data_IF_421725690123
#
_entry.id   IF_421725690123
#
_cell.length_a   1.000
_cell.length_b   1.000
_cell.length_c   1.000
_cell.angle_alpha   90.00
_cell.angle_beta   90.00
_cell.angle_gamma   90.00
#
_symmetry.space_group_name_H-M   'P 1'
#
loop_
_entity.id
_entity.type
_entity.pdbx_description
1 polymer ?
#
# COMPACT_ATOMS: atom_id res chain seq x y z
N UNK A 1 -29.36 -14.43 -16.76
CA UNK A 1 -28.57 -13.44 -16.60
C UNK A 1 -29.16 -12.90 -15.55
N UNK A 2 -28.72 -13.13 -14.24
CA UNK A 2 -29.34 -13.36 -13.16
C UNK A 2 -28.31 -12.97 -11.76
N UNK A 3 -26.71 -13.19 -12.25
CA UNK A 3 -25.88 -12.69 -11.72
C UNK A 3 -25.55 -11.38 -10.88
N UNK A 4 -25.97 -10.45 -11.96
CA UNK A 4 -25.62 -8.95 -11.42
C UNK A 4 -27.06 -8.42 -10.28
N UNK A 5 -27.72 -9.32 -9.93
CA UNK A 5 -28.68 -8.58 -8.82
C UNK A 5 -28.36 -9.12 -7.27
N UNK A 6 -27.52 -9.73 -7.15
CA UNK A 6 -26.77 -10.70 -5.77
C UNK A 6 -26.39 -9.30 -5.20
N UNK A 7 -25.77 -9.03 -6.06
CA UNK A 7 -24.77 -7.34 -6.09
C UNK A 7 -24.48 -6.32 -5.68
N UNK A 8 -25.93 -5.77 -5.46
CA UNK A 8 -25.94 -4.25 -5.37
C UNK A 8 -26.34 -4.17 -3.86
N UNK A 9 -27.09 -4.54 -3.05
CA UNK A 9 -27.96 -3.94 -2.06
C UNK A 9 -27.67 -4.78 -0.74
N UNK A 10 -26.38 -5.38 -0.55
CA UNK A 10 -26.51 -5.88 0.57
C UNK A 10 -24.70 -6.09 1.16
N UNK A 11 -23.99 -5.27 0.57
CA UNK A 11 -22.56 -5.50 0.23
C UNK A 11 -21.85 -5.68 1.41
N UNK A 12 -22.49 -4.81 2.30
CA UNK A 12 -21.65 -4.35 3.74
C UNK A 12 -21.51 -5.35 4.61
N UNK A 13 -22.43 -6.37 5.02
CA UNK A 13 -22.35 -7.77 5.54
C UNK A 13 -21.90 -8.80 5.27
N UNK A 14 -22.07 -9.04 4.06
CA UNK A 14 -20.77 -10.43 3.53
C UNK A 14 -19.74 -10.50 3.26
N UNK A 15 -18.88 -9.09 2.95
CA UNK A 15 -17.80 -9.04 2.81
C UNK A 15 -17.04 -8.98 4.54
N UNK A 16 -17.94 -8.73 5.32
CA UNK A 16 -17.33 -9.20 6.70
C UNK A 16 -17.81 -10.37 6.95
N UNK A 17 -18.75 -11.34 6.26
CA UNK A 17 -18.89 -13.11 6.36
C UNK A 17 -17.97 -13.75 6.07
N UNK A 18 -17.23 -12.79 5.17
CA UNK A 18 -16.20 -14.11 3.86
C UNK A 18 -14.57 -13.90 5.11
N UNK A 19 -14.53 -12.91 5.70
CA UNK A 19 -13.12 -12.12 6.41
C UNK A 19 -13.07 -12.81 7.40
N UNK A 20 -14.59 -13.80 8.16
CA UNK A 20 -14.69 -14.42 9.08
C UNK A 20 -14.21 -16.09 8.72
N UNK A 21 -14.26 -16.49 7.47
CA UNK A 21 -14.25 -18.03 7.13
C UNK A 21 -13.21 -18.38 7.37
N UNK A 22 -13.19 -19.74 7.52
CA UNK A 22 -12.22 -20.64 8.42
C UNK A 22 -11.09 -20.91 6.87
N UNK A 23 -11.36 -20.89 5.97
CA UNK A 23 -10.64 -21.32 4.32
C UNK A 23 -10.09 -20.57 3.71
N UNK A 24 -8.54 -20.51 3.95
CA UNK A 24 -7.56 -19.76 3.51
C UNK A 24 -7.86 -18.30 2.07
N UNK A 25 -8.61 -19.44 1.24
CA UNK A 25 -8.61 -18.77 -0.65
C UNK A 25 -9.83 -18.19 -0.02
N UNK A 26 -11.17 -18.27 0.33
CA UNK A 26 -12.25 -17.60 1.10
C UNK A 26 -11.39 -16.14 1.14
N UNK A 27 -10.83 -16.43 2.05
CA UNK A 27 -10.45 -14.85 3.06
C UNK A 27 -9.48 -13.54 2.07
N UNK A 28 -8.84 -14.51 1.68
CA UNK A 28 -7.94 -14.24 0.23
C UNK A 28 -8.35 -13.15 -0.63
N UNK A 29 -9.47 -14.15 -0.99
CA UNK A 29 -10.79 -13.28 -2.57
C UNK A 29 -11.64 -12.17 -2.25
N UNK A 30 -11.87 -12.44 -0.78
CA UNK A 30 -12.52 -11.40 -0.01
C UNK A 30 -12.28 -10.01 0.10
N UNK A 31 -10.69 -10.19 0.67
CA UNK A 31 -9.76 -9.37 0.60
C UNK A 31 -9.95 -8.58 -0.58
N UNK A 32 -9.00 -8.88 -1.66
CA UNK A 32 -9.32 -8.87 -2.93
C UNK A 32 -10.60 -8.11 -3.66
N UNK A 33 -11.90 -8.90 -3.36
CA UNK A 33 -13.34 -7.87 -4.18
C UNK A 33 -13.32 -6.72 -3.20
N UNK A 34 -12.97 -6.60 -1.92
CA UNK A 34 -12.62 -5.55 -0.91
C UNK A 34 -11.91 -4.16 -1.63
N UNK A 35 -10.55 -4.48 -1.65
CA UNK A 35 -9.66 -3.71 -2.64
C UNK A 35 -10.19 -3.62 -3.90
N UNK A 36 -10.58 -4.34 -5.02
CA UNK A 36 -11.30 -3.33 -5.78
C UNK A 36 -12.14 -2.74 -5.71
N UNK A 37 -13.44 -3.22 -4.98
CA UNK A 37 -14.20 -2.09 -4.36
C UNK A 37 -13.81 -0.82 -3.99
N UNK A 38 -13.04 -0.61 -3.40
CA UNK A 38 -11.69 0.53 -2.79
C UNK A 38 -11.39 1.14 -4.02
N UNK A 39 -11.17 0.74 -4.96
CA UNK A 39 -10.06 1.38 -6.07
C UNK A 39 -11.17 1.44 -7.48
N UNK A 40 -12.59 1.29 -7.44
CA UNK A 40 -13.60 2.03 -8.42
C UNK A 40 -13.82 3.25 -8.03
N UNK A 41 -14.10 4.24 -8.91
CA UNK A 41 -14.10 5.42 -8.77
C UNK A 41 -15.92 5.89 -8.84
N UNK A 42 -16.98 4.41 -8.80
CA UNK A 42 -17.97 5.23 -9.19
C UNK A 42 -18.48 4.12 -7.32
N UNK A 43 -18.01 3.19 -6.62
CA UNK A 43 -18.25 3.41 -5.75
C UNK A 43 -17.60 3.93 -4.21
N UNK A 44 -16.41 4.30 -4.52
CA UNK A 44 -15.81 5.25 -3.35
C UNK A 44 -16.41 6.53 -3.07
N UNK A 45 -17.43 6.86 -3.82
CA UNK A 45 -18.14 7.64 -3.54
C UNK A 45 -19.24 7.40 -2.54
N UNK A 46 -19.78 6.72 -2.18
CA UNK A 46 -20.40 6.16 -0.26
C UNK A 46 -19.54 6.04 0.51
N UNK A 47 -19.56 6.87 1.33
CA UNK A 47 -18.93 7.30 2.13
C UNK A 47 -19.05 6.28 3.48
N UNK A 48 -20.18 5.46 3.49
CA UNK A 48 -20.81 4.46 4.34
C UNK A 48 -20.20 2.88 4.34
N UNK A 49 -19.90 2.53 2.99
CA UNK A 49 -19.92 1.51 2.62
C UNK A 49 -18.09 1.13 2.39
N UNK A 50 -17.73 2.49 2.53
CA UNK A 50 -15.96 2.80 2.37
C UNK A 50 -15.48 2.54 3.98
N UNK A 51 -15.84 3.19 4.58
CA UNK A 51 -15.87 3.04 6.28
C UNK A 51 -16.01 1.76 6.59
N UNK A 52 -17.11 0.80 6.48
CA UNK A 52 -17.24 -0.30 6.35
C UNK A 52 -16.12 -1.32 6.54
N UNK A 53 -15.69 -1.11 5.23
CA UNK A 53 -14.86 -2.33 4.39
C UNK A 53 -13.54 -1.80 5.03
N UNK A 54 -13.01 -0.57 5.43
CA UNK A 54 -11.90 -0.04 5.77
C UNK A 54 -11.77 -0.74 7.47
N UNK A 55 -12.85 -0.54 7.75
CA UNK A 55 -13.34 -0.75 9.51
C UNK A 55 -12.79 -2.58 9.94
N UNK A 56 -13.60 -3.01 8.94
CA UNK A 56 -13.48 -4.64 8.44
C UNK A 56 -12.35 -5.01 7.99
N UNK A 57 -11.79 -4.46 7.36
CA UNK A 57 -9.99 -4.84 6.93
C UNK A 57 -8.96 -4.70 8.07
N UNK A 58 -9.33 -3.73 8.86
CA UNK A 58 -8.54 -3.56 10.02
C UNK A 58 -8.74 -4.42 10.91
N UNK A 59 -9.85 -4.51 11.72
CA UNK A 59 -10.28 -5.58 12.67
C UNK A 59 -10.26 -7.22 12.26
N UNK A 60 -9.70 -7.36 11.03
CA UNK A 60 -8.62 -8.62 10.68
C UNK A 60 -7.74 -8.87 10.79
N UNK A 61 -6.86 -7.37 10.18
CA UNK A 61 -5.03 -7.24 10.71
C UNK A 61 -4.98 -7.81 12.25
N UNK A 62 -6.06 -6.67 13.01
CA UNK A 62 -5.58 -7.48 14.28
C UNK A 62 -5.93 -8.26 15.14
N UNK A 63 -6.92 -9.20 14.35
CA UNK A 63 -7.02 -10.52 15.12
C UNK A 63 -5.67 -11.49 14.85
N UNK A 64 -5.03 -11.86 15.81
CA UNK A 64 -3.87 -12.92 16.23
C UNK A 64 -3.93 -13.99 15.42
N UNK A 65 -4.96 -14.62 14.53
CA UNK A 65 -4.88 -15.94 14.17
C UNK A 65 -5.10 -15.59 12.62
N UNK A 66 -4.75 -14.16 12.42
CA UNK A 66 -5.31 -14.07 10.49
C UNK A 66 -3.94 -14.48 10.34
N UNK A 67 -4.52 -15.56 8.96
CA UNK A 67 -3.83 -16.20 7.94
C UNK A 67 -2.82 -15.74 7.41
N UNK A 68 -1.00 -15.39 7.48
CA UNK A 68 -0.36 -14.77 6.93
C UNK A 68 -0.04 -14.17 5.37
N UNK A 69 -0.97 -14.81 4.10
CA UNK A 69 -1.08 -14.29 3.48
C UNK A 69 -2.02 -13.54 3.31
N UNK A 70 -3.48 -13.52 3.85
CA UNK A 70 -4.24 -12.52 4.04
C UNK A 70 -3.96 -10.83 4.95
N UNK A 71 -3.04 -11.26 5.27
CA UNK A 71 -2.30 -10.22 6.38
C UNK A 71 -1.48 -9.25 5.57
N UNK A 72 -0.51 -9.86 4.79
CA UNK A 72 0.31 -9.19 3.69
C UNK A 72 -1.27 -8.50 2.43
N UNK A 73 -1.54 -9.53 2.34
CA UNK A 73 -2.49 -8.68 1.34
C UNK A 73 -3.58 -7.77 1.80
N UNK A 74 -4.31 -7.53 2.40
CA UNK A 74 -4.68 -6.41 3.04
C UNK A 74 -3.82 -5.70 3.28
N UNK A 75 -2.83 -5.42 3.99
CA UNK A 75 -1.73 -4.09 3.80
C UNK A 75 -0.87 -4.12 2.54
N UNK A 76 -1.78 -4.56 1.26
CA UNK A 76 -1.34 -4.52 -0.13
C UNK A 76 -2.40 -3.61 -0.73
N UNK A 77 -3.91 -4.07 -0.14
CA UNK A 77 -4.73 -3.51 -0.64
C UNK A 77 -4.92 -1.54 0.00
N UNK A 78 -4.80 -1.67 1.25
CA UNK A 78 -4.36 -0.68 2.11
C UNK A 78 -3.68 0.66 1.66
N UNK A 79 -1.97 -0.39 1.27
CA UNK A 79 -0.88 0.78 0.16
C UNK A 79 -1.93 0.71 -1.00
N UNK A 80 -1.80 0.37 -2.07
CA UNK A 80 -2.67 0.41 -3.34
C UNK A 80 -3.71 1.55 -3.60
N UNK A 81 -4.80 1.21 -2.40
CA UNK A 81 -6.43 2.73 -2.38
C UNK A 81 -5.13 3.85 -1.73
N UNK A 82 -4.40 3.81 -1.02
CA UNK A 82 -3.34 5.10 -0.38
C UNK A 82 -2.83 5.92 -1.41
N UNK A 83 -2.33 5.18 -2.67
CA UNK A 83 -1.49 5.38 -3.99
C UNK A 83 -2.99 5.90 -4.37
N UNK A 84 -3.86 5.81 -4.48
CA UNK A 84 -4.64 6.07 -5.81
C UNK A 84 -5.41 7.36 -5.53
N UNK A 85 -6.16 6.69 -4.48
CA UNK A 85 -7.23 7.63 -3.53
C UNK A 85 -6.68 7.88 -2.20
N UNK A 86 -6.03 8.90 -1.75
CA UNK A 86 -5.41 9.32 -0.35
C UNK A 86 -6.77 10.16 0.29
N UNK A 87 -7.33 10.61 0.11
CA UNK A 87 -8.51 11.55 0.45
C UNK A 87 -9.82 10.38 1.27
N UNK A 88 -9.82 9.45 0.35
CA UNK A 88 -11.05 8.52 1.23
C UNK A 88 -10.05 7.73 2.60
N UNK A 89 -8.66 7.39 2.43
CA UNK A 89 -8.31 6.40 3.84
C UNK A 89 -7.73 7.90 4.94
N UNK A 90 -7.50 9.19 4.51
CA UNK A 90 -7.84 10.43 5.66
C UNK A 90 -8.04 10.09 6.50
N UNK A 91 -9.56 10.30 6.56
CA UNK A 91 -10.60 10.12 7.41
C UNK A 91 -10.25 8.98 8.43
N UNK A 92 -10.30 8.00 7.84
CA UNK A 92 -9.46 6.48 8.84
C UNK A 92 -8.36 6.19 9.69
N UNK A 93 -7.30 7.28 9.31
CA UNK A 93 -5.78 7.20 9.57
C UNK A 93 -5.99 6.95 11.40
N UNK A 94 -6.60 7.26 12.30
CA UNK A 94 -6.21 6.74 13.72
C UNK A 94 -6.68 5.47 13.79
N UNK A 95 -7.80 4.85 12.80
CA UNK A 95 -7.61 3.10 12.99
C UNK A 95 -6.51 2.37 11.93
N UNK A 96 -6.16 2.68 11.23
CA UNK A 96 -5.02 2.52 9.44
C UNK A 96 -3.79 2.06 10.85
N UNK A 97 -3.49 3.57 10.65
CA UNK A 97 -1.85 3.61 10.81
C UNK A 97 -1.70 2.91 12.24
N UNK A 98 -1.73 2.74 13.38
CA UNK A 98 -2.15 1.96 14.38
C UNK A 98 -1.32 0.57 14.03
N UNK A 99 -2.68 0.14 13.16
CA UNK A 99 -2.60 -1.50 12.19
C UNK A 99 -1.19 -1.50 11.54
N UNK A 100 -0.99 -0.90 10.82
CA UNK A 100 -0.22 -0.85 9.72
C UNK A 100 1.24 -0.68 10.28
N UNK A 101 1.21 0.05 11.32
CA UNK A 101 2.80 0.64 12.51
C UNK A 101 3.06 -1.05 13.10
N UNK A 102 1.81 -1.15 13.59
CA UNK A 102 2.29 -2.69 14.48
C UNK A 102 3.05 -3.90 13.39
N UNK A 103 2.36 -3.97 12.15
CA UNK A 103 3.26 -4.85 11.36
C UNK A 103 3.99 -4.37 10.62
N UNK A 104 4.84 -3.47 10.85
CA UNK A 104 6.14 -2.68 10.18
C UNK A 104 7.16 -3.70 10.69
N UNK A 105 7.11 -4.22 11.73
CA UNK A 105 8.75 -5.25 12.44
C UNK A 105 7.38 -6.55 12.74
N UNK A 106 7.07 -7.16 11.94
CA UNK A 106 6.47 -8.15 11.71
C UNK A 106 7.61 -9.17 11.23
N UNK A 107 7.63 -9.99 11.68
CA UNK A 107 8.70 -11.34 11.52
C UNK A 107 8.78 -12.13 10.45
N UNK A 108 7.45 -12.08 9.77
CA UNK A 108 7.95 -12.43 8.45
C UNK A 108 8.19 -11.31 7.00
N UNK A 109 8.83 -11.79 6.38
CA UNK A 109 9.20 -10.55 5.60
C UNK A 109 8.25 -10.42 4.40
N UNK A 110 7.16 -11.18 4.07
CA UNK A 110 6.56 -10.72 3.08
C UNK A 110 5.49 -9.35 4.06
N UNK A 111 5.55 -9.73 5.08
CA UNK A 111 4.03 -8.77 5.54
C UNK A 111 4.76 -7.50 6.13
N UNK A 112 6.04 -7.89 6.83
CA UNK A 112 6.98 -6.61 6.65
C UNK A 112 7.19 -5.27 5.39
N UNK A 113 7.69 -5.72 4.31
CA UNK A 113 7.45 -5.23 2.72
C UNK A 113 6.32 -4.80 2.68
N UNK A 114 4.92 -5.73 2.96
CA UNK A 114 4.01 -4.62 2.56
C UNK A 114 3.29 -3.84 3.42
N UNK A 115 3.74 -4.10 5.10
CA UNK A 115 3.34 -3.24 5.65
C UNK A 115 4.31 -1.80 5.87
N UNK A 116 5.12 -1.65 5.16
CA UNK A 116 6.34 -0.80 5.30
C UNK A 116 5.94 -0.08 3.69
N UNK A 117 5.41 -0.85 2.69
CA UNK A 117 4.62 -0.16 0.88
C UNK A 117 3.23 1.01 1.68
N UNK A 118 2.12 -0.15 2.50
CA UNK A 118 1.45 1.13 2.96
C UNK A 118 1.99 2.39 3.53
N UNK A 119 2.64 1.86 4.36
CA UNK A 119 3.31 3.21 5.76
C UNK A 119 4.12 4.44 4.73
N UNK A 120 4.84 3.47 3.29
CA UNK A 120 4.98 5.02 2.66
C UNK A 120 3.86 5.08 1.66
N UNK A 121 2.82 4.69 1.61
CA UNK A 121 1.67 5.67 0.86
C UNK A 121 0.75 6.01 1.37
N UNK A 122 0.39 5.66 2.94
CA UNK A 122 -0.81 6.46 3.74
C UNK A 122 0.56 8.20 4.39
N UNK A 123 1.60 7.82 4.33
CA UNK A 123 2.01 8.87 4.95
C UNK A 123 2.97 10.03 3.52
N UNK A 124 2.77 9.52 2.64
CA UNK A 124 2.96 10.10 1.33
C UNK A 124 4.48 10.61 1.30
N UNK A 125 5.21 9.54 1.84
CA UNK A 125 6.45 9.91 1.92
C UNK A 125 7.58 10.27 1.09
N UNK A 126 7.61 11.65 1.41
CA UNK A 126 9.23 12.20 0.37
C UNK A 126 9.97 12.55 1.02
N UNK A 127 11.42 13.26 0.34
CA UNK A 127 12.13 13.47 1.19
C UNK A 127 12.39 15.31 1.39
N UNK A 128 11.17 15.68 1.10
CA UNK A 128 10.66 16.85 1.40
C UNK A 128 9.30 17.28 1.77
N UNK A 129 8.26 15.94 1.87
CA UNK A 129 7.25 16.83 2.62
C UNK A 129 6.96 15.59 3.73
N UNK A 130 6.62 16.44 5.15
CA UNK A 130 6.30 16.06 6.33
C UNK A 130 5.16 16.24 6.54
N UNK A 131 4.03 17.40 5.95
CA UNK A 131 3.26 17.94 6.58
C UNK A 131 2.04 16.67 7.24
N UNK A 132 1.62 15.65 6.64
CA UNK A 132 0.86 15.09 6.76
C UNK A 132 1.65 14.00 8.30
N UNK A 133 2.88 13.74 8.29
CA UNK A 133 3.31 12.79 9.21
C UNK A 133 3.20 14.02 10.91
N UNK A 134 3.63 15.42 10.47
CA UNK A 134 4.07 15.93 11.83
C UNK A 134 2.31 16.25 12.23
N UNK A 135 1.28 16.56 11.42
CA UNK A 135 -0.03 17.08 11.55
C UNK A 135 -0.91 15.44 12.59
N UNK A 136 -0.20 14.16 11.96
CA UNK A 136 -0.48 13.18 13.00
C UNK A 136 0.13 12.71 14.15
N UNK A 137 1.81 12.94 13.98
CA UNK A 137 2.45 12.46 15.28
C UNK A 137 1.70 13.91 16.47
N UNK A 138 1.34 14.80 16.53
CA UNK A 138 1.11 16.11 17.28
C UNK A 138 -0.44 15.36 18.06
N UNK A 139 -1.25 14.63 17.59
CA UNK A 139 -2.32 13.26 18.25
C UNK A 139 -1.96 12.59 18.96
N UNK A 140 -0.78 12.22 18.78
CA UNK A 140 -0.39 10.85 19.72
C UNK A 140 0.59 11.21 21.23
N UNK A 141 0.93 10.19 22.08
CA UNK A 141 0.88 10.28 23.22
C UNK A 141 2.79 10.44 22.91
N UNK A 142 3.68 10.67 23.70
CA UNK A 142 4.83 11.13 23.54
C UNK A 142 5.91 9.83 23.61
N UNK A 143 5.29 8.72 23.54
CA UNK A 143 6.15 7.58 23.83
C UNK A 143 5.98 6.88 22.08
N UNK A 144 4.90 6.61 22.05
CA UNK A 144 4.54 6.43 20.52
C UNK A 144 4.88 7.24 19.52
N UNK A 145 4.69 8.72 19.86
CA UNK A 145 5.31 9.91 18.91
C UNK A 145 6.85 9.63 18.61
N UNK A 146 7.69 9.70 19.46
CA UNK A 146 9.13 9.24 19.52
C UNK A 146 9.73 7.75 18.93
N UNK A 147 9.06 6.59 19.36
CA UNK A 147 9.01 5.49 18.11
C UNK A 147 8.77 5.42 16.60
N UNK A 148 7.07 6.68 16.63
CA UNK A 148 7.16 6.53 14.94
C UNK A 148 7.61 7.89 14.49
N UNK A 149 8.76 8.72 15.04
CA UNK A 149 9.33 9.70 14.49
C UNK A 149 10.57 9.00 14.10
N UNK A 150 11.09 8.38 14.95
CA UNK A 150 12.16 7.27 14.55
C UNK A 150 12.60 6.51 13.41
N UNK A 151 11.37 5.57 13.44
CA UNK A 151 10.80 4.62 12.20
C UNK A 151 10.44 5.50 11.09
N UNK A 152 9.79 6.64 11.37
CA UNK A 152 9.46 7.49 9.94
C UNK A 152 11.06 7.89 9.37
N UNK A 153 11.88 8.56 10.28
CA UNK A 153 13.10 9.12 9.37
C UNK A 153 13.77 7.75 9.02
N UNK A 154 13.97 6.41 9.57
CA UNK A 154 14.68 5.51 8.85
C UNK A 154 13.82 5.01 7.32
N UNK A 155 12.40 5.32 7.11
CA UNK A 155 11.79 5.23 6.19
C UNK A 155 12.29 6.05 5.02
N UNK A 156 12.31 7.83 5.62
CA UNK A 156 12.87 8.51 4.53
C UNK A 156 14.02 8.04 3.46
N UNK A 157 15.14 8.17 4.64
CA UNK A 157 16.36 7.61 3.94
C UNK A 157 15.88 6.24 3.02
N UNK A 158 15.60 5.46 3.74
CA UNK A 158 15.79 3.85 2.57
C UNK A 158 14.58 4.40 1.57
N UNK A 159 13.52 5.22 1.67
CA UNK A 159 13.04 5.74 0.31
C UNK A 159 13.98 6.27 -0.84
N UNK A 160 14.49 7.61 0.09
CA UNK A 160 15.69 7.86 -1.12
C UNK A 160 16.63 7.49 -1.72
N UNK A 161 17.30 6.39 -0.68
CA UNK A 161 18.63 5.79 -1.61
C UNK A 161 17.54 4.94 -2.50
N UNK A 162 16.12 3.96 -2.12
CA UNK A 162 15.76 3.12 -3.44
C UNK A 162 15.66 4.34 -4.47
N UNK A 163 15.08 4.99 -4.29
CA UNK A 163 14.88 6.45 -5.52
C UNK A 163 16.15 6.66 -6.54
N UNK A 164 17.70 6.52 -5.67
CA UNK A 164 18.52 7.22 -6.09
C UNK A 164 19.15 5.80 -7.15
N UNK A 165 19.24 4.79 -6.07
CA UNK A 165 19.47 2.97 -6.81
C UNK A 165 18.74 3.23 -7.96
N UNK A 166 17.45 3.20 -7.96
CA UNK A 166 16.46 3.06 -9.47
C UNK A 166 16.48 4.00 -10.44
N UNK A 167 16.93 5.11 -10.10
CA UNK A 167 17.60 6.54 -11.39
C UNK A 167 18.89 5.72 -11.73
N UNK A 168 19.56 5.42 -11.27
CA UNK A 168 20.95 4.81 -11.31
C UNK A 168 21.07 4.13 -12.38
N UNK A 169 19.95 2.94 -11.78
CA UNK A 169 19.87 1.46 -12.82
C UNK A 169 18.87 1.48 -14.30
N UNK A 170 18.24 2.68 -14.16
CA UNK A 170 17.64 3.44 -15.62
C UNK A 170 18.53 3.72 -16.25
N UNK A 171 19.75 4.92 -15.94
CA UNK A 171 20.39 5.69 -16.56
C UNK A 171 21.52 4.48 -16.55
N UNK A 172 21.93 3.07 -16.44
CA UNK A 172 23.04 2.63 -17.02
C UNK A 172 22.23 1.53 -18.10
N UNK A 173 21.04 1.25 -17.61
CA UNK A 173 20.43 0.70 -19.17
C UNK A 173 20.18 1.31 -20.34
N UNK A 174 20.02 2.47 -19.84
CA UNK A 174 20.07 3.42 -21.35
C UNK A 174 21.96 3.74 -21.51
N UNK A 175 22.42 3.32 -21.37
CA UNK A 175 23.92 3.15 -21.81
C UNK A 175 24.04 1.62 -21.89
N UNK A 176 23.72 1.09 -21.57
CA UNK A 176 24.39 -0.64 -22.30
C UNK A 176 23.27 -0.97 -23.64
N UNK A 177 21.63 -0.09 -23.77
CA UNK A 177 21.26 -0.29 -24.90
C UNK A 177 21.93 0.87 -25.73
N UNK A 178 22.77 1.68 -25.79
CA UNK A 178 23.46 2.86 -26.09
C UNK A 178 24.45 1.84 -27.11
N UNK A 179 25.05 1.57 -26.07
CA UNK A 179 26.34 0.80 -26.48
C UNK A 179 26.06 -0.21 -27.18
N UNK A 180 25.45 -1.20 -26.95
CA UNK A 180 24.67 -1.91 -28.27
C UNK A 180 24.19 -2.14 -29.19
N UNK A 181 23.47 -0.76 -29.51
CA UNK A 181 22.82 -0.20 -30.67
C UNK A 181 23.94 0.84 -31.50
N UNK A 182 24.97 1.26 -30.90
CA UNK A 182 26.38 1.96 -31.55
C UNK A 182 26.99 1.62 -32.32
N UNK A 183 27.21 -0.19 -32.27
CA UNK A 183 27.63 -1.48 -33.03
C UNK A 183 27.53 -0.59 -34.80
N UNK A 184 28.54 -0.36 -35.45
CA UNK A 184 28.45 -0.32 -36.84
C UNK A 184 28.02 1.49 -37.67
N UNK A 185 28.48 1.88 -36.49
CA UNK A 185 28.14 3.51 -36.99
C UNK A 185 29.94 4.24 -36.58
N UNK A 186 30.58 3.23 -36.91
CA UNK A 186 31.85 3.71 -36.93
C UNK A 186 32.83 4.11 -38.27
N UNK A 187 32.65 5.16 -38.92
CA UNK A 187 33.46 5.82 -40.06
C UNK A 187 33.07 4.96 -40.86
N UNK A 188 32.32 4.92 -41.70
CA UNK A 188 32.52 5.37 -43.72
C UNK A 188 33.45 6.59 -43.74
N UNK A 189 34.54 5.90 -43.59
CA UNK A 189 36.09 6.63 -44.52
C UNK A 189 35.61 5.92 -45.49
N UNK A 190 34.99 7.12 -46.53
CA UNK A 190 35.55 7.50 -48.27
C UNK A 190 35.43 8.94 -48.36
N UNK A 191 37.01 9.53 -48.23
CA UNK A 191 37.47 10.80 -49.14
C UNK A 191 38.89 10.47 -49.13
N UNK A 192 38.97 9.47 -50.34
CA UNK A 192 39.94 9.65 -51.72
C UNK A 192 40.32 8.22 -52.08
#
# INVERSE_FOLDING_TARGET
MVISKIFVSDHSNYSILTLNAILPYIISNGVLAAGKFLLDSNFNTNSDHTTLIIETLINCIKNPKIIPDANRLILTVISATSKKYHHIMQPHFNIIIPAVFNNVHHVLTPIQLAAESAYISLFKITPHNRILFNKYIATLDSTQAKAMAAYHKRMMVKTATTHELQNNVVLHSDEDYIEITSIGLSSTSDNN
#
